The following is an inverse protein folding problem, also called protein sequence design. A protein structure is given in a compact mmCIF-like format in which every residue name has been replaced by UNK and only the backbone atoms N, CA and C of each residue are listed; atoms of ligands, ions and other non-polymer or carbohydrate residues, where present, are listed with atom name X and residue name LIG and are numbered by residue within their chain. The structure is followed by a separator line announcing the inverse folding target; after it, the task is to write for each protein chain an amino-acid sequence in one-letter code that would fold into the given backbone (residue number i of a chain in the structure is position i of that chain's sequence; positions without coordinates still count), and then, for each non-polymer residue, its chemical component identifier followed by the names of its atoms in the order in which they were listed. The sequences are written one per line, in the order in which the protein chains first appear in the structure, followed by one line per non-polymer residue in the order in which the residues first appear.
data_IF_663546817072
#
_entry.id   IF_663546817072
#
_cell.length_a   1.000
_cell.length_b   1.000
_cell.length_c   1.000
_cell.angle_alpha   90.00
_cell.angle_beta   90.00
_cell.angle_gamma   90.00
#
_symmetry.space_group_name_H-M   'P 1'
#
loop_
_entity.id
_entity.type
_entity.pdbx_description
1 polymer ?
#
# COMPACT_ATOMS: atom_id res chain seq x y z
N UNK A 1 -17.58 0.01 39.95
CA UNK A 1 -17.01 0.79 38.47
C UNK A 1 -15.94 -0.38 37.89
N UNK A 2 -16.15 -0.52 37.13
CA UNK A 2 -14.51 -1.14 36.00
C UNK A 2 -13.44 0.15 35.43
N UNK A 3 -12.18 -0.41 36.04
CA UNK A 3 -11.23 0.77 35.63
C UNK A 3 -10.59 -0.12 34.09
N UNK A 4 -10.40 1.24 33.71
CA UNK A 4 -9.32 1.82 32.90
C UNK A 4 -8.87 0.99 31.47
N UNK A 5 -9.49 1.35 30.71
CA UNK A 5 -8.88 1.69 29.05
C UNK A 5 -7.52 0.36 28.96
N UNK A 6 -8.55 -0.98 27.96
CA UNK A 6 -7.75 -0.90 27.07
C UNK A 6 -7.45 0.00 25.83
N UNK A 7 -6.76 0.97 25.62
CA UNK A 7 -6.66 1.58 25.05
C UNK A 7 -6.05 0.92 23.31
N UNK A 8 -7.13 0.81 22.43
CA UNK A 8 -6.80 -0.40 21.99
C UNK A 8 -5.94 0.08 21.04
N UNK A 9 -5.58 -1.72 21.01
CA UNK A 9 -4.40 -2.17 19.77
C UNK A 9 -5.26 -1.97 18.73
N UNK A 10 -4.97 -1.24 17.79
CA UNK A 10 -6.15 -1.01 16.65
C UNK A 10 -5.29 -2.57 16.22
N UNK A 11 -6.25 -3.50 15.50
CA UNK A 11 -5.77 -4.59 14.98
C UNK A 11 -5.19 -4.36 13.78
N UNK A 12 -3.99 -4.41 13.26
CA UNK A 12 -3.15 -4.65 12.18
C UNK A 12 -3.63 -5.47 11.07
N UNK A 13 -4.07 -4.85 10.16
CA UNK A 13 -4.43 -6.02 9.14
C UNK A 13 -3.44 -5.57 8.43
N UNK A 14 -2.92 -7.54 8.53
CA UNK A 14 -1.88 -7.84 7.08
C UNK A 14 -2.30 -8.76 6.63
N UNK A 15 -1.95 -9.27 5.27
CA UNK A 15 -1.83 -10.49 4.42
C UNK A 15 -0.82 -10.23 3.31
N UNK A 16 -0.93 -11.46 2.48
CA UNK A 16 -0.28 -11.78 1.36
C UNK A 16 -1.42 -11.40 0.02
N UNK A 17 -0.66 -10.43 -0.39
CA UNK A 17 -1.27 -10.64 -1.78
C UNK A 17 -0.22 -10.55 -3.13
N UNK A 18 -0.69 -11.47 -3.89
CA UNK A 18 -0.18 -11.39 -5.20
C UNK A 18 -0.40 -10.01 -6.17
N UNK A 19 0.94 -10.08 -6.50
CA UNK A 19 1.06 -8.92 -7.77
C UNK A 19 2.54 -8.99 -8.35
N UNK A 20 1.70 -9.06 -9.65
CA UNK A 20 2.50 -9.91 -10.75
C UNK A 20 2.56 -10.86 -10.87
N UNK A 21 4.31 -11.01 -10.15
CA UNK A 21 4.50 -12.54 -10.25
C UNK A 21 4.90 -12.90 -8.66
N UNK A 22 4.61 -12.07 -8.16
CA UNK A 22 5.06 -12.27 -6.61
C UNK A 22 4.17 -12.13 -5.31
N UNK A 23 4.54 -13.05 -4.50
CA UNK A 23 3.54 -12.46 -3.20
C UNK A 23 4.18 -11.89 -2.33
N UNK A 24 3.48 -11.02 -1.90
CA UNK A 24 3.99 -9.49 -1.58
C UNK A 24 3.57 -9.78 0.16
N UNK A 25 3.86 -9.70 1.52
CA UNK A 25 2.85 -9.12 2.36
C UNK A 25 3.02 -7.19 2.39
N UNK A 26 1.45 -7.32 2.58
CA UNK A 26 0.45 -5.82 2.63
C UNK A 26 0.22 -5.45 3.74
N UNK A 27 -0.09 -4.25 4.07
CA UNK A 27 -0.77 -3.92 5.34
C UNK A 27 -2.27 -3.31 4.71
N UNK A 28 -3.24 -3.67 5.18
CA UNK A 28 -4.82 -2.81 4.45
C UNK A 28 -4.67 -1.87 5.42
N UNK A 29 -4.49 -1.03 4.47
CA UNK A 29 -4.74 0.54 5.65
C UNK A 29 -6.02 0.89 4.90
N UNK A 30 -6.84 1.32 5.67
CA UNK A 30 -8.27 1.82 5.59
C UNK A 30 -8.12 3.69 5.57
N UNK A 31 -6.92 4.10 6.41
CA UNK A 31 -6.29 5.52 6.36
C UNK A 31 -5.59 6.32 5.12
N UNK A 32 -5.10 5.17 4.37
CA UNK A 32 -4.31 5.23 3.20
C UNK A 32 -5.26 5.98 1.76
N UNK A 33 -5.07 7.11 0.90
CA UNK A 33 -6.16 7.39 0.12
C UNK A 33 -5.45 7.02 -1.45
N UNK A 34 -4.41 6.38 -1.23
CA UNK A 34 -3.67 5.45 -2.54
C UNK A 34 -2.93 4.47 -1.79
N UNK A 35 -2.72 3.42 -2.26
CA UNK A 35 -2.08 2.16 -2.42
C UNK A 35 -0.27 1.90 -2.63
N UNK A 36 0.40 2.20 -1.91
CA UNK A 36 1.94 2.00 -2.24
C UNK A 36 2.70 1.35 -1.70
N UNK A 37 3.77 0.88 -3.10
CA UNK A 37 4.74 0.31 -3.19
C UNK A 37 6.56 0.45 -2.67
N UNK A 38 7.40 -0.44 -2.36
CA UNK A 38 8.39 -0.25 -2.40
C UNK A 38 8.61 0.32 -3.68
N UNK A 39 9.72 1.10 -3.78
CA UNK A 39 10.13 0.83 -5.52
C UNK A 39 11.08 0.08 -5.64
N UNK A 40 11.82 -0.19 -4.95
CA UNK A 40 12.98 -1.14 -5.15
C UNK A 40 12.18 -2.92 -4.91
N UNK A 41 10.99 -2.79 -4.62
CA UNK A 41 10.23 -3.88 -4.84
C UNK A 41 9.64 -4.00 -6.29
N UNK A 42 8.99 -2.69 -6.81
CA UNK A 42 8.24 -2.29 -8.84
C UNK A 42 9.50 -2.77 -8.98
N UNK A 43 10.93 -2.28 -8.78
CA UNK A 43 11.71 -2.98 -9.67
C UNK A 43 12.01 -3.90 -10.25
N UNK A 44 11.87 -4.89 -8.85
CA UNK A 44 12.42 -6.40 -8.45
C UNK A 44 11.14 -7.38 -9.02
N UNK A 45 10.43 -6.89 -9.07
CA UNK A 45 8.83 -7.46 -9.50
C UNK A 45 8.75 -7.27 -10.94
N UNK A 46 9.55 -6.23 -11.87
CA UNK A 46 9.46 -6.01 -13.09
C UNK A 46 8.33 -5.10 -12.78
N UNK A 47 7.73 -4.30 -11.87
CA UNK A 47 5.90 -3.94 -12.55
C UNK A 47 6.51 -2.52 -13.81
N UNK A 48 5.49 -2.33 -14.25
CA UNK A 48 5.12 -1.30 -15.30
C UNK A 48 5.20 0.09 -14.27
N UNK A 49 5.99 1.10 -14.76
CA UNK A 49 6.55 1.91 -13.81
C UNK A 49 6.66 3.29 -14.78
N UNK A 50 5.28 4.30 -14.72
CA UNK A 50 5.50 5.58 -15.44
C UNK A 50 5.60 6.85 -14.69
N UNK A 51 6.59 7.74 -15.09
CA UNK A 51 6.74 8.81 -14.56
C UNK A 51 5.59 9.69 -14.83
N UNK A 52 5.07 10.72 -13.81
CA UNK A 52 3.63 11.59 -14.03
C UNK A 52 4.31 12.71 -13.99
N UNK A 53 3.97 13.86 -14.46
CA UNK A 53 4.12 15.32 -14.27
C UNK A 53 3.99 15.97 -13.42
N UNK A 54 2.95 15.59 -12.12
CA UNK A 54 3.08 16.12 -10.94
C UNK A 54 2.97 15.17 -10.05
N UNK A 55 3.76 15.34 -8.77
CA UNK A 55 4.04 13.80 -7.81
C UNK A 55 2.30 14.25 -7.12
N UNK A 56 2.37 13.22 -6.02
CA UNK A 56 1.33 13.17 -5.16
C UNK A 56 2.29 13.19 -4.11
N UNK A 57 1.63 14.55 -3.60
CA UNK A 57 2.15 14.17 -1.80
C UNK A 57 1.50 13.95 -0.70
N UNK A 58 1.81 13.14 0.03
CA UNK A 58 1.19 12.46 0.84
C UNK A 58 1.64 12.67 2.84
N UNK A 59 0.88 13.03 2.94
CA UNK A 59 1.01 12.67 4.53
C UNK A 59 1.44 11.83 5.96
N UNK A 60 2.43 11.06 5.74
CA UNK A 60 2.93 9.90 6.38
C UNK A 60 2.67 10.27 8.42
N UNK A 61 2.74 9.14 8.83
CA UNK A 61 3.16 9.48 10.33
C UNK A 61 4.78 10.05 10.84
N UNK A 62 6.07 9.68 9.91
CA UNK A 62 6.96 9.93 9.91
C UNK A 62 7.14 11.35 9.09
N UNK A 63 6.22 11.87 8.49
CA UNK A 63 6.31 12.98 7.48
C UNK A 63 6.12 12.85 6.26
N UNK A 64 6.25 14.46 5.21
CA UNK A 64 5.34 14.11 4.26
C UNK A 64 6.42 13.61 2.82
N UNK A 65 5.77 12.79 2.40
CA UNK A 65 6.66 11.97 1.24
C UNK A 65 5.89 12.82 0.01
N UNK A 66 6.60 12.49 -0.92
CA UNK A 66 6.10 12.94 -2.48
C UNK A 66 6.86 11.75 -3.16
N UNK A 67 5.90 10.74 -4.29
CA UNK A 67 6.61 10.20 -5.44
C UNK A 67 5.36 10.98 -6.89
N UNK A 68 6.78 11.42 -7.87
CA UNK A 68 6.25 10.89 -9.21
C UNK A 68 6.28 9.70 -9.91
N UNK A 69 6.15 8.48 -9.36
CA UNK A 69 5.90 7.53 -10.13
C UNK A 69 5.37 6.92 -9.78
N UNK A 70 4.69 6.25 -10.46
CA UNK A 70 3.13 4.88 -10.64
C UNK A 70 3.49 4.09 -11.19
N UNK A 71 3.39 2.58 -10.40
CA UNK A 71 2.54 1.65 -10.98
C UNK A 71 1.63 1.80 -11.98
N UNK A 72 1.33 1.20 -13.37
CA UNK A 72 0.37 1.22 -13.94
C UNK A 72 0.37 -0.31 -14.40
N UNK A 73 -0.79 -0.64 -14.85
CA UNK A 73 -1.09 -2.05 -15.27
C UNK A 73 -1.10 -3.30 -14.18
N UNK A 74 -0.66 -2.69 -12.92
CA UNK A 74 -0.38 -3.69 -11.28
C UNK A 74 -2.04 -4.22 -11.31
N UNK A 75 -2.65 -5.85 -12.24
CA UNK A 75 -3.91 -6.03 -11.67
C UNK A 75 -3.82 -6.61 -9.71
N UNK A 76 -3.78 -6.20 -9.20
CA UNK A 76 -4.40 -6.45 -7.97
C UNK A 76 -5.65 -6.93 -7.59
N UNK A 77 -5.83 -8.47 -6.71
CA UNK A 77 -6.88 -9.13 -6.60
C UNK A 77 -6.83 -9.63 -5.58
N UNK A 78 -8.61 -9.89 -5.14
CA UNK A 78 -8.45 -10.09 -3.28
C UNK A 78 -9.54 -11.10 -3.82
N UNK A 79 -9.42 -12.14 -2.79
CA UNK A 79 -10.37 -13.41 -3.13
C UNK A 79 -11.09 -13.52 -4.60
N UNK A 80 -10.27 -13.23 -5.54
CA UNK A 80 -10.56 -13.15 -6.92
C UNK A 80 -11.20 -12.04 -7.53
N UNK A 81 -11.27 -11.20 -6.81
CA UNK A 81 -11.93 -9.79 -7.09
C UNK A 81 -11.15 -8.84 -7.25
N UNK A 82 -10.91 -8.39 -8.88
CA UNK A 82 -10.04 -7.49 -9.22
C UNK A 82 -10.23 -6.27 -8.19
N UNK A 83 -9.32 -5.04 -7.74
CA UNK A 83 -9.30 -3.83 -7.11
C UNK A 83 -8.93 -2.78 -8.26
N UNK A 84 -10.43 -2.34 -9.06
CA UNK A 84 -10.24 -1.18 -10.19
C UNK A 84 -9.90 0.29 -9.38
#
# INVERSE_FOLDING_TARGET
MPTGASLGRRDVMTGILPVGSHDVPVLFDLGATYSFVLLEFAIKANLSRQQISQSVFLSSPHGPISSSIVCLGCVISIDDEELI
#
